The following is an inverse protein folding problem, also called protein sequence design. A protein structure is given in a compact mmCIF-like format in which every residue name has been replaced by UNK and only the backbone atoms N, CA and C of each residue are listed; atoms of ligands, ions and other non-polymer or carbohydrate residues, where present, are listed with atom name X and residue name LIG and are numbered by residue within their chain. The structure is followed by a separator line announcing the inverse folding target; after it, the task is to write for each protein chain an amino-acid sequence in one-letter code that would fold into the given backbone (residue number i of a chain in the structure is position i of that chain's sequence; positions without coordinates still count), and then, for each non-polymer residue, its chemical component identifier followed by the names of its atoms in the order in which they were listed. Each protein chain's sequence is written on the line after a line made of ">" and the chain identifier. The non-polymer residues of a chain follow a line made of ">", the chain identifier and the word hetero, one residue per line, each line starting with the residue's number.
data_IF_492250764107
#
_entry.id   IF_492250764107
#
_cell.length_a   1.000
_cell.length_b   1.000
_cell.length_c   1.000
_cell.angle_alpha   90.00
_cell.angle_beta   90.00
_cell.angle_gamma   90.00
#
_symmetry.space_group_name_H-M   'P 1'
#
loop_
_entity.id
_entity.type
_entity.pdbx_description
1 polymer ?
#
# COMPACT_ATOMS: atom_id res chain seq x y z
N UNK A 1 13.31 29.75 52.04
CA UNK A 1 12.43 28.56 51.42
C UNK A 1 13.36 27.62 52.26
N UNK A 2 12.14 26.68 53.24
CA UNK A 2 12.67 25.46 54.04
C UNK A 2 12.89 24.23 53.66
N UNK A 3 14.34 23.80 53.48
CA UNK A 3 14.78 22.36 53.13
C UNK A 3 13.51 21.08 53.68
N UNK A 4 12.33 21.14 54.51
CA UNK A 4 11.47 20.55 54.55
C UNK A 4 10.23 20.29 53.09
N UNK A 5 10.21 21.45 53.22
CA UNK A 5 9.43 21.66 51.92
C UNK A 5 10.01 21.71 51.23
N UNK A 6 11.36 21.53 50.18
CA UNK A 6 12.53 21.32 49.02
C UNK A 6 12.26 19.72 49.17
N UNK A 7 12.35 19.04 50.04
CA UNK A 7 12.50 17.14 49.97
C UNK A 7 10.88 16.96 50.05
N UNK A 8 10.08 17.45 50.64
CA UNK A 8 8.57 17.32 50.03
C UNK A 8 8.54 17.14 48.79
N UNK A 9 8.52 18.20 48.28
CA UNK A 9 8.41 18.93 46.55
C UNK A 9 9.56 17.86 45.95
N UNK A 10 10.60 17.30 46.19
CA UNK A 10 11.55 16.39 45.51
C UNK A 10 10.75 15.07 45.58
N UNK A 11 10.36 14.33 46.82
CA UNK A 11 9.76 13.57 47.02
C UNK A 11 8.70 13.18 45.94
N UNK A 12 7.44 14.48 45.73
CA UNK A 12 6.53 14.16 44.97
C UNK A 12 7.07 14.14 43.29
N UNK A 13 7.80 14.82 42.95
CA UNK A 13 8.51 14.75 41.69
C UNK A 13 9.06 13.61 41.70
N UNK A 14 9.95 12.81 42.51
CA UNK A 14 10.31 11.42 42.05
C UNK A 14 9.43 10.51 41.69
N UNK A 15 8.16 10.68 41.90
CA UNK A 15 7.13 9.98 42.35
C UNK A 15 5.92 10.06 41.16
N UNK A 16 6.08 11.11 40.73
CA UNK A 16 5.26 11.63 39.40
C UNK A 16 6.20 10.68 38.20
N UNK A 17 7.43 11.58 38.55
CA UNK A 17 8.54 10.70 36.97
C UNK A 17 8.57 9.11 37.28
N UNK A 18 8.37 8.62 38.53
CA UNK A 18 8.66 7.19 38.54
C UNK A 18 6.88 6.48 38.00
N UNK A 19 5.90 7.05 38.46
CA UNK A 19 4.92 6.78 37.85
C UNK A 19 4.85 7.17 36.40
N UNK A 20 5.40 7.92 35.62
CA UNK A 20 4.86 8.61 34.64
C UNK A 20 5.81 7.10 33.38
N UNK A 21 7.30 7.40 34.04
CA UNK A 21 8.25 5.90 33.61
C UNK A 21 8.25 5.46 33.66
N UNK A 22 7.63 3.99 34.60
CA UNK A 22 7.09 3.22 35.12
C UNK A 22 5.52 2.55 34.78
N UNK A 23 4.52 3.34 34.93
CA UNK A 23 3.21 2.65 34.47
C UNK A 23 2.86 3.37 33.32
N UNK A 24 3.04 4.74 33.02
CA UNK A 24 2.28 5.50 31.80
C UNK A 24 3.14 5.34 30.44
N UNK A 25 4.29 5.31 30.03
CA UNK A 25 5.20 5.02 29.30
C UNK A 25 4.84 4.00 28.59
N UNK A 26 4.83 2.65 29.39
CA UNK A 26 4.89 1.54 29.13
C UNK A 26 3.48 1.01 28.47
N UNK A 27 2.37 2.00 29.56
CA UNK A 27 1.21 1.42 28.52
C UNK A 27 0.67 2.69 27.62
N UNK A 28 0.99 3.57 27.46
CA UNK A 28 1.19 4.40 25.87
C UNK A 28 1.76 3.16 24.81
N UNK A 29 3.23 3.24 24.63
CA UNK A 29 4.00 2.45 24.08
C UNK A 29 2.85 1.13 23.42
N UNK A 30 2.32 0.71 24.63
CA UNK A 30 1.37 -1.20 24.53
C UNK A 30 0.26 -0.38 23.26
N UNK A 31 -0.34 0.16 23.90
CA UNK A 31 -1.67 1.17 22.83
C UNK A 31 -0.81 1.47 21.80
N UNK A 32 0.03 1.89 21.49
CA UNK A 32 0.24 2.70 20.07
C UNK A 32 0.74 1.42 19.18
N UNK A 33 1.45 0.39 19.57
CA UNK A 33 1.80 -0.69 19.08
C UNK A 33 1.33 -1.60 18.37
N UNK A 34 -0.45 -1.90 19.58
CA UNK A 34 -1.42 -2.62 19.67
C UNK A 34 -2.23 -1.81 18.12
N UNK A 35 -2.59 -0.50 18.19
CA UNK A 35 -3.06 0.31 16.99
C UNK A 35 -2.61 0.54 15.37
N UNK A 36 -0.93 0.44 15.48
CA UNK A 36 0.21 0.01 14.66
C UNK A 36 -0.46 -1.28 13.97
N UNK A 37 -0.48 -2.37 14.67
CA UNK A 37 -0.54 -3.76 14.39
C UNK A 37 -1.94 -3.86 13.98
N UNK A 38 -2.91 -3.20 14.39
CA UNK A 38 -4.40 -3.57 14.19
C UNK A 38 -5.02 -2.98 12.56
N UNK A 39 -3.93 -1.97 12.38
CA UNK A 39 -3.87 -0.86 11.05
C UNK A 39 -3.25 -1.78 10.08
N UNK A 40 -2.36 -2.23 10.28
CA UNK A 40 -1.34 -3.10 9.32
C UNK A 40 -2.64 -4.39 8.89
N UNK A 41 -3.28 -4.95 9.76
CA UNK A 41 -4.18 -5.92 9.69
C UNK A 41 -5.38 -5.44 8.81
N UNK A 42 -5.87 -4.61 8.98
CA UNK A 42 -6.85 -3.63 8.30
C UNK A 42 -6.93 -3.47 6.86
N UNK A 43 -5.46 -2.71 7.01
CA UNK A 43 -5.07 -2.32 5.08
C UNK A 43 -4.57 -3.88 4.86
N UNK A 44 -4.20 -4.99 5.16
CA UNK A 44 -3.73 -5.83 4.33
C UNK A 44 -5.45 -7.12 4.27
N UNK A 45 -6.25 -6.89 5.04
CA UNK A 45 -7.39 -7.51 4.63
C UNK A 45 -8.38 -6.43 3.42
N UNK A 46 -8.00 -5.07 3.16
CA UNK A 46 -8.62 -4.33 2.56
C UNK A 46 -7.61 -5.01 0.62
N UNK A 47 -5.88 -5.30 0.57
CA UNK A 47 -5.13 -5.89 0.18
C UNK A 47 -6.01 -7.08 -0.22
N UNK A 48 -6.16 -7.90 0.57
CA UNK A 48 -7.39 -9.15 -0.02
C UNK A 48 -8.39 -8.93 -0.78
N UNK A 49 -8.88 -7.96 -0.84
CA UNK A 49 -10.12 -7.56 -1.47
C UNK A 49 -9.49 -7.17 -2.54
N UNK A 50 -8.52 -6.33 -2.98
CA UNK A 50 -7.95 -5.79 -4.31
C UNK A 50 -7.64 -7.31 -5.15
N UNK A 51 -7.10 -8.27 -3.79
CA UNK A 51 -6.27 -9.57 -4.91
C UNK A 51 -7.50 -9.89 -5.66
N UNK A 52 -8.83 -10.33 -4.52
CA UNK A 52 -9.99 -11.20 -4.60
C UNK A 52 -10.59 -10.29 -6.36
N UNK A 53 -11.02 -9.41 -5.97
CA UNK A 53 -11.48 -8.36 -7.33
C UNK A 53 -10.76 -8.26 -8.81
N UNK A 54 -9.53 -8.71 -8.55
CA UNK A 54 -8.18 -8.32 -9.92
C UNK A 54 -8.24 -9.81 -10.38
N UNK A 55 -8.45 -10.69 -9.55
CA UNK A 55 -8.64 -12.40 -9.95
C UNK A 55 -9.92 -12.42 -10.76
N UNK A 56 -11.21 -11.99 -9.90
CA UNK A 56 -12.91 -12.17 -10.64
C UNK A 56 -12.31 -10.93 -12.19
N UNK A 57 -11.70 -10.16 -12.36
CA UNK A 57 -11.91 -9.55 -13.26
C UNK A 57 -11.40 -10.07 -14.42
N UNK A 58 -9.64 -10.37 -14.00
CA UNK A 58 -8.79 -11.17 -14.94
C UNK A 58 -9.62 -12.65 -15.41
N UNK A 59 -10.32 -12.99 -14.77
CA UNK A 59 -11.06 -14.23 -15.02
C UNK A 59 -12.39 -14.07 -15.50
N UNK A 60 -13.04 -13.24 -15.83
CA UNK A 60 -14.45 -12.42 -16.71
C UNK A 60 -14.34 -12.30 -17.88
N UNK A 61 -15.37 -13.18 -18.83
CA UNK A 61 -15.05 -13.57 -19.75
C UNK A 61 -15.98 -12.01 -20.45
N UNK A 62 -15.63 -11.04 -20.49
CA UNK A 62 -15.86 -10.22 -21.52
C UNK A 62 -14.99 -9.39 -22.22
N UNK A 63 -14.84 -9.21 -23.55
CA UNK A 63 -14.14 -8.14 -24.59
C UNK A 63 -14.68 -6.81 -24.40
N UNK A 64 -16.12 -6.41 -23.60
CA UNK A 64 -15.84 -5.19 -23.73
C UNK A 64 -15.60 -4.27 -22.90
N UNK A 65 -14.61 -3.58 -23.49
CA UNK A 65 -13.68 -2.23 -22.89
C UNK A 65 -14.09 -1.35 -21.67
N UNK A 66 -15.70 -1.09 -22.27
CA UNK A 66 -16.65 -0.15 -20.91
C UNK A 66 -16.67 -0.71 -20.01
N UNK A 67 -17.25 -2.14 -19.92
CA UNK A 67 -17.48 -3.08 -18.79
C UNK A 67 -16.28 -3.13 -18.10
N UNK A 68 -15.08 -3.63 -18.60
CA UNK A 68 -13.47 -3.88 -18.51
C UNK A 68 -12.84 -2.20 -17.60
N UNK A 69 -13.46 -1.68 -18.00
CA UNK A 69 -12.91 -0.04 -17.71
C UNK A 69 -13.44 0.52 -16.46
N UNK A 70 -15.15 0.42 -16.62
CA UNK A 70 -16.29 0.31 -15.35
C UNK A 70 -15.72 -0.56 -14.10
N UNK A 71 -15.31 -1.26 -13.90
CA UNK A 71 -14.69 -2.40 -13.01
C UNK A 71 -13.80 -2.08 -12.39
N UNK A 72 -12.76 -1.75 -13.16
CA UNK A 72 -11.15 -0.77 -12.57
C UNK A 72 -11.47 0.11 -11.91
N UNK A 73 -12.11 1.20 -12.70
CA UNK A 73 -12.45 2.57 -12.28
C UNK A 73 -13.49 2.73 -10.74
N UNK A 74 -14.75 1.57 -10.29
CA UNK A 74 -15.57 1.23 -9.97
C UNK A 74 -15.34 0.66 -8.63
N UNK A 75 -14.19 -0.71 -8.81
CA UNK A 75 -14.20 -1.85 -7.94
C UNK A 75 -13.14 -1.92 -7.77
N UNK A 76 -11.86 -1.26 -8.43
CA UNK A 76 -10.57 -1.44 -7.78
C UNK A 76 -9.89 -0.47 -7.66
N UNK A 77 -9.86 0.62 -8.21
CA UNK A 77 -9.18 1.52 -8.26
C UNK A 77 -9.65 2.40 -6.32
N UNK A 78 -10.98 2.53 -6.27
CA UNK A 78 -11.10 3.02 -5.10
C UNK A 78 -10.38 2.29 -3.83
N UNK A 79 -10.60 0.53 -3.64
CA UNK A 79 -10.08 -0.04 -2.96
C UNK A 79 -8.29 0.62 -2.57
N UNK A 80 -7.60 0.85 -3.47
CA UNK A 80 -6.22 1.33 -3.42
C UNK A 80 -6.05 2.87 -2.31
N UNK A 81 -7.31 3.47 -2.63
CA UNK A 81 -7.14 4.54 -1.78
C UNK A 81 -7.36 4.84 -0.27
N UNK A 82 -8.53 3.48 -0.34
CA UNK A 82 -9.10 3.02 0.84
C UNK A 82 -8.39 2.32 1.78
N UNK A 83 -6.65 1.43 1.14
CA UNK A 83 -6.00 1.02 1.84
C UNK A 83 -3.91 2.26 2.24
N UNK A 84 -4.78 3.23 1.22
CA UNK A 84 -3.53 4.31 1.67
C UNK A 84 -4.13 4.79 2.66
N UNK A 85 -5.09 5.33 3.26
CA UNK A 85 -6.19 6.07 3.66
C UNK A 85 -6.00 5.28 5.13
N UNK A 86 -5.94 4.49 5.02
CA UNK A 86 -5.82 3.32 6.27
C UNK A 86 -4.23 3.14 6.63
N UNK A 87 -3.37 2.86 5.79
CA UNK A 87 -1.92 2.88 6.16
C UNK A 87 -1.32 4.47 6.56
N UNK A 88 -2.03 5.69 5.89
CA UNK A 88 -1.60 7.00 6.67
C UNK A 88 -2.37 6.97 8.33
N UNK A 89 -3.46 6.82 8.39
CA UNK A 89 -3.27 6.80 9.53
C UNK A 89 -2.77 6.09 10.51
N UNK A 90 -2.16 4.38 9.90
CA UNK A 90 -1.54 3.70 10.59
C UNK A 90 0.07 4.30 10.82
N UNK A 91 0.49 5.39 9.87
CA UNK A 91 1.44 5.99 10.27
C UNK A 91 1.54 7.06 11.64
N UNK A 92 0.35 7.71 12.51
CA UNK A 92 0.06 7.95 13.50
C UNK A 92 0.50 7.35 14.90
N UNK A 93 0.11 6.21 14.47
CA UNK A 93 0.58 5.18 15.57
C UNK A 93 2.05 4.95 15.53
N UNK A 94 3.28 5.07 14.32
CA UNK A 94 4.49 4.74 14.90
C UNK A 94 5.12 5.06 15.30
N UNK A 95 4.73 6.33 16.23
CA UNK A 95 5.03 6.82 17.54
C UNK A 95 6.81 7.14 17.62
N UNK A 96 6.86 7.75 15.80
CA UNK A 96 8.06 8.53 15.75
C UNK A 96 9.41 7.00 15.54
N UNK A 97 8.66 6.37 15.61
CA UNK A 97 9.82 4.82 14.89
C UNK A 97 10.41 5.59 13.28
N UNK A 98 11.19 5.20 13.64
CA UNK A 98 11.81 5.98 11.60
C UNK A 98 11.26 4.50 11.02
N UNK A 99 11.54 3.52 11.33
CA UNK A 99 11.28 2.34 10.61
C UNK A 99 10.17 1.85 10.12
N UNK A 100 9.27 2.16 11.29
CA UNK A 100 8.02 1.95 11.16
C UNK A 100 7.06 2.85 10.24
N UNK A 101 7.55 4.12 10.44
CA UNK A 101 7.43 5.26 9.53
C UNK A 101 7.74 4.90 8.23
N UNK A 102 9.00 4.74 7.79
CA UNK A 102 9.50 4.05 6.30
C UNK A 102 8.70 3.30 5.73
N UNK A 103 8.46 2.24 6.71
CA UNK A 103 7.76 1.21 5.93
C UNK A 103 6.83 1.50 5.89
N UNK A 104 5.69 2.45 6.36
CA UNK A 104 3.94 2.89 5.59
C UNK A 104 4.49 3.54 4.68
N UNK A 105 5.32 4.57 4.21
CA UNK A 105 5.51 5.29 3.42
C UNK A 105 6.01 4.46 2.15
N UNK A 106 6.98 3.12 2.19
CA UNK A 106 7.07 2.57 0.87
C UNK A 106 6.21 1.53 0.64
N UNK A 107 5.08 1.00 1.49
CA UNK A 107 3.87 0.28 1.91
C UNK A 107 2.58 1.60 0.84
N UNK A 108 2.75 3.05 1.06
CA UNK A 108 1.47 3.74 0.27
C UNK A 108 2.52 4.10 -0.66
N UNK A 109 3.72 4.40 -1.06
CA UNK A 109 4.27 4.55 -2.62
C UNK A 109 4.23 3.28 -3.43
N UNK A 110 4.11 1.85 -2.89
CA UNK A 110 3.83 0.88 -3.37
C UNK A 110 2.07 0.60 -4.34
N UNK A 111 1.35 1.03 -3.16
CA UNK A 111 -0.07 1.38 -3.71
C UNK A 111 -0.45 1.96 -4.68
N UNK A 112 0.77 3.55 -4.87
CA UNK A 112 -0.03 4.44 -5.77
C UNK A 112 0.32 3.81 -6.94
N UNK A 113 1.84 3.35 -7.27
CA UNK A 113 2.02 2.90 -8.40
C UNK A 113 1.88 2.10 -9.19
N UNK A 114 0.52 0.84 -8.25
CA UNK A 114 -0.25 -0.23 -9.00
C UNK A 114 -1.47 0.82 -8.95
N UNK A 115 -1.83 1.35 -8.49
CA UNK A 115 -3.12 1.86 -9.14
C UNK A 115 -2.46 3.10 -9.71
N UNK A 116 -1.32 3.53 -10.55
CA UNK A 116 -1.15 4.29 -11.52
C UNK A 116 -1.01 3.12 -13.15
N UNK A 117 -0.33 1.91 -12.63
CA UNK A 117 -0.62 1.02 -13.21
C UNK A 117 -1.89 0.22 -14.04
N UNK A 118 -2.54 0.27 -13.29
CA UNK A 118 -3.82 0.18 -13.50
C UNK A 118 -4.58 1.45 -13.82
N UNK A 119 -4.40 2.68 -14.02
CA UNK A 119 -4.81 3.20 -14.44
C UNK A 119 -4.67 3.35 -16.24
N UNK A 120 -3.03 3.39 -16.16
CA UNK A 120 -2.78 2.83 -17.72
C UNK A 120 -3.15 1.86 -18.33
N UNK A 121 -3.85 0.56 -17.76
CA UNK A 121 -4.80 -0.45 -18.11
C UNK A 121 -5.88 0.39 -19.10
N UNK A 122 -6.82 1.05 -18.32
CA UNK A 122 -7.71 1.84 -18.64
C UNK A 122 -7.40 2.96 -19.47
N UNK A 123 -6.19 3.31 -19.82
CA UNK A 123 -6.09 4.66 -21.01
C UNK A 123 -6.29 3.49 -21.90
N UNK A 124 -5.14 2.43 -22.00
CA UNK A 124 -5.12 1.57 -22.97
C UNK A 124 -6.35 1.11 -23.73
N UNK A 125 -7.09 0.54 -22.63
CA UNK A 125 -9.29 0.21 -22.81
C UNK A 125 -9.89 1.23 -23.86
N UNK A 126 -9.74 2.24 -23.22
CA UNK A 126 -10.49 3.68 -23.87
C UNK A 126 -10.01 3.67 -25.09
N UNK A 127 -8.50 4.11 -25.06
CA UNK A 127 -8.06 3.95 -26.79
C UNK A 127 -8.69 2.98 -27.80
N UNK A 128 -8.60 1.94 -27.42
CA UNK A 128 -9.11 0.12 -28.51
C UNK A 128 -10.64 0.97 -28.38
N UNK A 129 -11.37 1.19 -27.30
CA UNK A 129 -13.10 1.41 -27.56
C UNK A 129 -13.10 2.62 -28.03
N UNK A 130 -12.66 3.78 -27.92
CA UNK A 130 -12.48 5.32 -29.04
C UNK A 130 -12.26 4.72 -30.49
N UNK A 131 -11.39 3.90 -30.63
CA UNK A 131 -10.97 3.44 -32.15
C UNK A 131 -11.76 2.34 -32.55
N UNK A 132 -12.48 1.47 -31.80
CA UNK A 132 -13.47 0.55 -32.73
C UNK A 132 -14.41 1.38 -32.73
N UNK A 133 -15.19 2.55 -31.92
CA UNK A 133 -16.51 3.39 -32.18
C UNK A 133 -16.29 4.31 -33.20
N UNK A 134 -15.20 4.52 -33.95
CA UNK A 134 -14.66 5.41 -35.03
C UNK A 134 -14.17 6.66 -33.79
N UNK A 135 -14.81 7.33 -33.23
CA UNK A 135 -13.98 8.43 -32.25
C UNK A 135 -12.93 8.92 -32.51
N UNK A 136 -11.44 7.95 -32.66
CA UNK A 136 -10.51 8.18 -32.91
C UNK A 136 -10.04 7.25 -34.39
N UNK A 137 -8.45 8.23 -34.82
CA UNK A 137 -8.43 7.53 -35.95
C UNK A 137 -7.51 6.19 -35.11
N UNK A 138 -6.86 5.45 -35.65
CA UNK A 138 -6.18 4.22 -35.70
C UNK A 138 -4.49 5.01 -35.12
N UNK A 139 -4.00 5.79 -35.85
CA UNK A 139 -2.79 6.30 -35.40
C UNK A 139 -3.09 6.91 -34.18
N UNK A 140 -4.18 8.18 -34.02
CA UNK A 140 -4.56 8.42 -32.55
C UNK A 140 -4.27 7.45 -31.68
N UNK A 141 -4.82 6.28 -31.33
CA UNK A 141 -5.22 5.11 -30.37
C UNK A 141 -3.80 4.81 -30.53
N UNK A 142 -2.94 4.65 -31.38
CA UNK A 142 -1.93 3.65 -31.16
C UNK A 142 -0.74 4.57 -30.46
N UNK A 143 -0.82 6.04 -30.49
CA UNK A 143 0.16 7.24 -29.86
C UNK A 143 -0.74 7.15 -28.14
N UNK A 144 -1.90 7.37 -28.02
CA UNK A 144 -2.22 6.97 -26.84
C UNK A 144 -2.16 5.48 -26.10
N UNK A 145 -1.68 4.39 -26.47
CA UNK A 145 -1.30 3.27 -26.56
C UNK A 145 -0.23 3.17 -25.91
N UNK A 146 0.83 3.64 -26.67
CA UNK A 146 2.44 3.79 -27.02
C UNK A 146 2.66 4.67 -25.34
N UNK A 147 2.21 5.83 -25.03
CA UNK A 147 2.42 6.63 -23.96
C UNK A 147 1.87 5.76 -22.51
N UNK A 148 0.55 4.80 -22.40
CA UNK A 148 0.16 4.60 -21.89
C UNK A 148 1.32 3.37 -21.32
N UNK A 149 1.79 2.73 -22.23
CA UNK A 149 2.45 1.41 -22.13
C UNK A 149 3.74 2.16 -21.53
N UNK A 150 4.89 3.04 -21.88
CA UNK A 150 5.41 3.73 -21.63
C UNK A 150 5.76 3.74 -19.94
N UNK A 151 4.66 4.77 -19.74
CA UNK A 151 4.07 5.09 -18.14
C UNK A 151 4.35 4.04 -17.64
N UNK A 152 3.31 3.24 -17.83
CA UNK A 152 3.39 1.79 -16.90
C UNK A 152 4.57 0.83 -16.99
N UNK A 153 5.62 1.24 -17.97
CA UNK A 153 6.77 0.88 -18.08
C UNK A 153 7.74 1.13 -16.99
N UNK A 154 7.47 2.35 -16.85
CA UNK A 154 8.31 3.35 -16.07
C UNK A 154 8.11 2.83 -14.24
N UNK A 155 6.29 2.88 -14.45
CA UNK A 155 6.01 2.98 -13.18
C UNK A 155 6.07 1.43 -12.54
N UNK A 156 6.07 0.34 -13.32
CA UNK A 156 6.52 -0.90 -12.97
C UNK A 156 7.75 -0.97 -12.48
N UNK A 157 9.02 -0.39 -13.45
CA UNK A 157 10.10 -0.43 -12.65
C UNK A 157 10.57 0.42 -11.50
N UNK A 158 10.10 1.39 -11.27
CA UNK A 158 9.71 2.02 -10.03
C UNK A 158 9.22 1.14 -8.59
N UNK A 159 8.28 0.51 -8.88
CA UNK A 159 7.42 -0.59 -8.69
C UNK A 159 8.21 -1.55 -7.95
N UNK A 160 9.04 -2.16 -8.36
CA UNK A 160 10.01 -3.09 -8.55
C UNK A 160 11.32 -2.64 -7.23
N UNK A 161 11.37 -1.00 -7.49
CA UNK A 161 12.37 -0.44 -6.51
C UNK A 161 11.65 -0.61 -5.18
N UNK A 162 10.12 -0.45 -4.95
CA UNK A 162 10.07 -0.28 -4.21
C UNK A 162 10.30 -1.13 -3.09
N UNK A 163 9.59 -2.67 -3.85
CA UNK A 163 9.50 -3.99 -3.14
C UNK A 163 10.91 -4.59 -2.73
N UNK A 164 11.82 -4.29 -3.35
CA UNK A 164 13.50 -4.68 -2.89
C UNK A 164 13.62 -3.17 -1.44
N UNK A 165 13.29 -1.92 -1.67
CA UNK A 165 13.10 -1.22 -0.69
C UNK A 165 12.63 -1.44 0.56
N UNK A 166 11.16 -2.19 0.74
CA UNK A 166 10.82 -2.82 1.76
C UNK A 166 11.52 -4.20 1.77
N UNK A 167 11.97 -4.83 1.41
CA UNK A 167 12.85 -6.06 1.83
C UNK A 167 14.21 -5.78 2.10
N UNK A 168 14.65 -4.65 1.71
CA UNK A 168 16.00 -4.22 2.06
C UNK A 168 15.57 -3.67 3.92
N UNK A 169 14.55 -2.84 4.29
CA UNK A 169 14.47 -2.47 5.07
C UNK A 169 14.14 -3.49 6.27
N UNK A 170 13.11 -4.49 5.87
CA UNK A 170 12.87 -5.64 6.96
C UNK A 170 14.31 -6.60 7.32
N UNK A 171 14.98 -6.67 6.12
CA UNK A 171 16.21 -7.27 6.45
C UNK A 171 17.43 -6.72 7.64
N UNK A 172 17.00 -5.00 7.26
CA UNK A 172 17.98 -4.49 8.28
C UNK A 172 17.53 -4.73 9.12
N UNK A 173 16.29 -4.86 9.83
CA UNK A 173 15.08 -4.41 10.92
C UNK A 173 14.55 -5.86 11.54
N UNK A 174 15.34 -6.84 11.69
CA UNK A 174 14.70 -8.04 11.92
C UNK A 174 13.81 -8.29 13.15
N UNK A 175 13.89 -7.90 13.79
CA UNK A 175 12.67 -7.94 14.93
C UNK A 175 11.55 -7.08 14.58
N UNK A 176 11.33 -6.23 13.95
CA UNK A 176 10.41 -5.23 13.30
C UNK A 176 9.74 -6.70 11.99
N UNK A 177 10.45 -6.98 11.44
CA UNK A 177 10.15 -8.49 10.13
C UNK A 177 9.57 -9.31 11.33
N UNK A 178 9.74 -10.21 12.46
CA UNK A 178 9.15 -10.85 12.59
C UNK A 178 7.45 -10.37 13.20
N UNK A 179 7.47 -9.21 13.98
CA UNK A 179 6.23 -8.57 14.06
C UNK A 179 5.67 -8.68 12.56
N UNK A 180 6.31 -8.69 12.06
CA UNK A 180 4.57 -8.37 10.52
C UNK A 180 4.67 -9.79 10.45
N UNK A 181 5.49 -10.68 10.16
CA UNK A 181 5.31 -12.05 10.01
C UNK A 181 4.38 -12.55 10.98
N UNK A 182 4.31 -11.90 12.37
CA UNK A 182 2.93 -13.20 13.03
C UNK A 182 1.77 -12.36 13.16
N UNK A 183 1.61 -10.62 12.33
CA UNK A 183 0.60 -10.50 11.90
C UNK A 183 -0.20 -11.31 10.74
N UNK A 184 0.47 -12.07 10.21
CA UNK A 184 0.06 -12.81 9.01
C UNK A 184 -0.25 -11.96 8.02
N UNK A 185 0.23 -10.63 7.70
CA UNK A 185 -0.29 -9.95 6.58
C UNK A 185 -0.21 -10.22 4.94
N UNK A 186 -0.31 -10.24 4.26
CA UNK A 186 -0.49 -10.23 2.46
C UNK A 186 0.93 -9.96 1.92
N UNK A 187 1.68 -11.11 1.08
CA UNK A 187 2.80 -11.42 0.56
C UNK A 187 3.46 -10.21 -0.01
N UNK A 188 2.75 -9.00 -0.73
CA UNK A 188 3.00 -7.45 -0.79
C UNK A 188 3.48 -6.80 0.18
N UNK A 189 3.13 -6.87 1.78
CA UNK A 189 3.39 -6.16 2.68
C UNK A 189 4.89 -6.95 3.33
N UNK A 190 5.47 -7.71 2.86
CA UNK A 190 6.98 -8.58 3.09
C UNK A 190 7.78 -7.69 2.01
N UNK A 191 7.92 -7.42 0.51
CA UNK A 191 7.97 -6.87 -0.39
C UNK A 191 8.36 -7.72 -1.69
N UNK A 192 7.26 -9.26 -1.46
CA UNK A 192 7.06 -9.96 -2.40
C UNK A 192 6.10 -9.64 -3.39
N UNK A 193 6.54 -9.94 -4.70
CA UNK A 193 5.16 -9.94 -5.74
C UNK A 193 4.34 -10.65 -5.58
N UNK A 194 2.91 -10.53 -5.90
CA UNK A 194 1.96 -11.25 -6.07
C UNK A 194 2.13 -12.49 -7.91
N UNK A 195 2.42 -13.40 -6.94
CA UNK A 195 2.90 -14.34 -7.85
C UNK A 195 1.77 -14.99 -9.16
N UNK A 196 0.62 -14.35 -9.21
CA UNK A 196 -0.13 -14.49 -10.10
C UNK A 196 -0.61 -13.14 -11.39
N UNK A 197 0.28 -12.39 -11.16
CA UNK A 197 -0.31 -11.22 -12.18
C UNK A 197 0.67 -11.45 -13.63
N UNK A 198 1.67 -12.23 -13.28
CA UNK A 198 2.66 -12.41 -14.92
C UNK A 198 1.95 -14.03 -15.76
N UNK A 199 0.84 -13.14 -16.59
CA UNK A 199 0.60 -14.28 -17.87
C UNK A 199 -0.71 -13.40 -18.26
N UNK A 200 -0.58 -12.06 -18.79
CA UNK A 200 -1.56 -11.61 -19.98
C UNK A 200 -0.76 -12.36 -21.08
N UNK A 201 -0.53 -13.52 -21.31
CA UNK A 201 -0.12 -13.77 -22.90
C UNK A 201 -1.68 -12.82 -23.84
N UNK A 202 -1.18 -11.62 -23.85
CA UNK A 202 -1.64 -11.55 -25.63
C UNK A 202 -1.08 -11.85 -26.88
N UNK A 203 -1.19 -13.36 -26.72
CA UNK A 203 -1.01 -14.09 -28.30
C UNK A 203 -1.76 -12.94 -29.25
N UNK A 204 -1.24 -12.41 -29.79
CA UNK A 204 -1.66 -11.66 -31.05
C UNK A 204 -2.41 -12.68 -32.06
N UNK A 205 -3.21 -13.48 -31.99
CA UNK A 205 -3.62 -14.37 -32.61
C UNK A 205 -3.87 -13.52 -34.35
N UNK A 206 -2.99 -13.50 -34.95
CA UNK A 206 -3.31 -12.62 -36.13
C UNK A 206 -3.81 -14.11 -37.31
N UNK A 207 -5.16 -14.12 -37.25
CA UNK A 207 -5.83 -15.02 -38.44
C UNK A 207 -6.58 -14.23 -39.36
#
# INVERSE_FOLDING_TARGET
>A
MNVKIIAAILALVVIVVGGYFLVYAPYQEGVLSENYDSGLQEASAIETKIIATTKQFNNQQSTDADILMNTINNDIVPKYSEEIEKLNKTADYANNDPVKSKYIELQCKRLELESKNLNGTVATLNAISQYVKGEKTPEDAQTSINNANTEMSESQKELEGVYVDIRTLLTQNPDFNQTLQDLHLEKPFYGETREEAQTQNITNAST
#
